data_IF_305419422710
#
_entry.id   IF_305419422710
#
_cell.length_a   1.000
_cell.length_b   1.000
_cell.length_c   1.000
_cell.angle_alpha   90.00
_cell.angle_beta   90.00
_cell.angle_gamma   90.00
#
_symmetry.space_group_name_H-M   'P 1'
#
loop_
_entity.id
_entity.type
_entity.pdbx_description
1 polymer ?
#
# COMPACT_ATOMS: atom_id res chain seq x y z
N UNK A 1 -10.84 -14.28 -24.37
CA UNK A 1 -10.20 -13.28 -23.19
C UNK A 1 -11.07 -12.85 -22.05
N UNK A 2 -11.04 -12.74 -21.37
CA UNK A 2 -11.57 -12.49 -19.72
C UNK A 2 -11.48 -11.11 -19.43
N UNK A 3 -11.96 -10.20 -18.80
CA UNK A 3 -12.08 -9.05 -18.22
C UNK A 3 -11.07 -8.95 -16.95
N UNK A 4 -10.24 -8.49 -17.11
CA UNK A 4 -8.83 -7.98 -16.13
C UNK A 4 -9.66 -7.84 -14.71
N UNK A 5 -10.50 -7.20 -14.74
CA UNK A 5 -11.28 -6.92 -13.17
C UNK A 5 -12.21 -8.07 -12.77
N UNK A 6 -12.76 -8.54 -13.68
CA UNK A 6 -14.22 -9.39 -12.96
C UNK A 6 -14.62 -10.88 -13.76
N UNK A 7 -13.43 -10.77 -14.62
CA UNK A 7 -12.99 -12.17 -15.27
C UNK A 7 -14.29 -12.54 -16.23
N UNK A 8 -15.07 -12.01 -16.48
CA UNK A 8 -16.42 -12.05 -17.52
C UNK A 8 -15.82 -11.94 -18.60
N UNK A 9 -16.74 -12.50 -19.51
CA UNK A 9 -16.15 -12.64 -21.20
C UNK A 9 -16.25 -10.90 -21.67
N UNK A 10 -15.11 -10.63 -22.23
CA UNK A 10 -14.52 -9.33 -22.14
C UNK A 10 -15.77 -8.67 -24.09
N UNK A 11 -16.16 -7.59 -23.87
CA UNK A 11 -16.86 -6.73 -24.79
C UNK A 11 -16.02 -6.02 -25.22
N UNK A 12 -14.86 -6.05 -25.74
CA UNK A 12 -14.28 -4.96 -26.53
C UNK A 12 -13.70 -3.79 -25.87
N UNK A 13 -13.90 -3.83 -24.17
CA UNK A 13 -13.04 -2.46 -23.88
C UNK A 13 -11.32 -2.82 -23.80
N UNK A 14 -10.67 -1.59 -23.97
CA UNK A 14 -9.24 -1.96 -24.08
C UNK A 14 -8.56 -0.90 -23.21
N UNK A 15 -7.25 -1.56 -22.76
CA UNK A 15 -6.24 0.02 -21.91
C UNK A 15 -5.50 0.25 -22.89
N UNK A 16 -4.77 1.06 -23.28
CA UNK A 16 -3.74 1.97 -24.17
C UNK A 16 -3.02 2.23 -23.21
N UNK A 17 -1.78 2.92 -23.25
CA UNK A 17 -0.62 2.96 -22.81
C UNK A 17 -0.57 4.33 -23.10
N UNK A 18 -1.07 5.73 -22.91
CA UNK A 18 -0.88 6.63 -23.53
C UNK A 18 0.54 7.65 -23.85
N UNK A 19 1.78 6.88 -23.22
CA UNK A 19 2.72 7.29 -22.85
C UNK A 19 3.29 6.89 -24.15
N UNK A 20 3.11 5.87 -24.78
CA UNK A 20 3.75 4.76 -25.95
C UNK A 20 3.22 5.56 -27.46
N UNK A 21 3.86 6.15 -28.15
CA UNK A 21 3.26 5.87 -29.80
C UNK A 21 2.71 5.36 -30.21
N UNK A 22 1.56 5.71 -31.04
CA UNK A 22 0.65 5.39 -31.64
C UNK A 22 1.35 4.47 -32.52
N UNK A 23 2.53 4.39 -32.82
CA UNK A 23 3.24 3.14 -34.06
C UNK A 23 3.57 2.13 -33.04
N UNK A 24 4.03 2.03 -31.54
CA UNK A 24 4.17 0.78 -31.07
C UNK A 24 3.77 0.50 -30.76
N UNK A 25 3.88 -1.35 -30.88
CA UNK A 25 3.38 -2.41 -31.02
C UNK A 25 2.89 -2.64 -29.55
N UNK A 26 3.63 -2.35 -28.60
CA UNK A 26 3.44 -2.59 -26.85
C UNK A 26 2.03 -1.38 -26.89
N UNK A 27 2.11 -0.33 -27.15
CA UNK A 27 0.60 0.25 -27.07
C UNK A 27 -0.85 -0.20 -26.61
N UNK A 28 -1.20 -0.98 -27.39
CA UNK A 28 -1.90 -2.01 -27.21
C UNK A 28 -1.88 -3.47 -26.36
N UNK A 29 -2.10 -3.57 -25.28
CA UNK A 29 -1.84 -4.41 -24.36
C UNK A 29 -3.12 -5.65 -24.70
N UNK A 30 -3.35 -6.64 -25.14
CA UNK A 30 -3.89 -7.82 -25.40
C UNK A 30 -4.39 -8.29 -23.83
N UNK A 31 -3.84 -7.93 -22.89
CA UNK A 31 -3.87 -8.57 -22.02
C UNK A 31 -5.12 -8.18 -20.85
N UNK A 32 -4.50 -6.68 -21.59
CA UNK A 32 -5.70 -5.34 -20.27
C UNK A 32 -7.19 -5.31 -21.34
N UNK A 33 -8.28 -5.88 -21.12
CA UNK A 33 -9.50 -5.88 -22.20
C UNK A 33 -10.33 -6.42 -20.70
N UNK A 34 -12.00 -5.56 -21.13
CA UNK A 34 -12.85 -5.96 -19.89
C UNK A 34 -14.31 -5.98 -20.41
N UNK A 35 -15.17 -5.97 -19.94
CA UNK A 35 -16.66 -6.66 -19.92
C UNK A 35 -17.60 -4.84 -19.65
N UNK A 36 -17.15 -4.01 -19.38
CA UNK A 36 -17.60 -2.65 -19.43
C UNK A 36 -17.01 -1.69 -19.13
N UNK A 37 -17.44 -0.51 -19.22
CA UNK A 37 -16.87 0.93 -19.16
C UNK A 37 -16.84 1.16 -17.43
N UNK A 38 -17.15 0.34 -16.70
CA UNK A 38 -17.12 0.54 -15.23
C UNK A 38 -15.78 -0.05 -14.57
N UNK A 39 -15.62 -1.23 -16.06
CA UNK A 39 -14.57 -2.04 -15.13
C UNK A 39 -13.08 -1.51 -16.01
N UNK A 40 -13.28 -0.79 -16.58
CA UNK A 40 -12.08 0.20 -17.36
C UNK A 40 -11.81 1.28 -16.75
N UNK A 41 -13.11 2.20 -16.06
CA UNK A 41 -12.79 3.20 -15.35
C UNK A 41 -11.81 2.40 -14.00
N UNK A 42 -12.34 1.51 -13.18
CA UNK A 42 -11.66 1.05 -12.17
C UNK A 42 -10.47 0.41 -12.25
N UNK A 43 -9.78 0.09 -12.95
CA UNK A 43 -8.78 -0.49 -13.84
C UNK A 43 -8.13 1.36 -14.10
N UNK A 44 -8.60 1.99 -14.91
CA UNK A 44 -7.62 3.36 -15.27
C UNK A 44 -7.40 3.80 -13.66
N UNK A 45 -8.15 3.92 -12.65
CA UNK A 45 -8.11 4.69 -11.22
C UNK A 45 -7.32 3.71 -10.58
N UNK A 46 -7.13 2.63 -10.58
CA UNK A 46 -5.84 1.99 -10.29
C UNK A 46 -5.29 1.95 -11.14
N UNK A 47 -4.74 2.06 -12.12
CA UNK A 47 -3.39 2.84 -12.77
C UNK A 47 -2.80 3.87 -13.03
N UNK A 48 -3.85 4.72 -12.44
CA UNK A 48 -3.55 6.27 -12.35
C UNK A 48 -3.37 6.44 -10.69
N UNK A 49 -3.34 5.57 -10.25
CA UNK A 49 -2.78 5.30 -8.30
C UNK A 49 -1.38 5.04 -8.74
N UNK A 50 -1.32 3.43 -9.36
CA UNK A 50 0.22 2.89 -9.63
C UNK A 50 0.90 3.29 -10.95
N UNK A 51 1.01 4.75 -11.42
CA UNK A 51 1.42 4.42 -13.12
C UNK A 51 2.44 6.16 -12.32
N UNK A 52 3.61 5.89 -11.16
CA UNK A 52 5.23 6.14 -11.29
C UNK A 52 5.34 5.28 -10.28
N UNK A 53 6.45 5.12 -10.68
CA UNK A 53 7.31 4.45 -9.79
C UNK A 53 8.01 5.31 -9.17
N UNK A 54 7.46 5.84 -8.07
CA UNK A 54 7.53 6.32 -6.77
C UNK A 54 7.16 5.52 -5.91
N UNK A 55 7.75 4.24 -5.04
CA UNK A 55 7.31 3.76 -4.14
C UNK A 55 6.75 4.92 -3.32
N UNK A 56 5.05 5.07 -3.54
CA UNK A 56 4.75 6.18 -2.49
C UNK A 56 4.76 5.54 -1.34
N UNK A 57 5.43 5.69 -0.42
CA UNK A 57 5.73 5.03 1.11
C UNK A 57 4.31 5.31 1.78
N UNK A 58 3.34 4.04 1.57
CA UNK A 58 1.95 4.29 2.39
C UNK A 58 2.39 5.56 3.07
N UNK A 59 0.62 6.36 4.10
CA UNK A 59 1.01 6.79 5.11
C UNK A 59 1.58 6.11 6.67
N UNK A 60 1.42 4.72 6.68
CA UNK A 60 1.78 4.03 7.58
C UNK A 60 3.76 3.96 7.70
N UNK A 61 3.89 3.74 6.25
CA UNK A 61 5.23 3.69 5.83
C UNK A 61 6.15 5.07 5.96
N UNK A 62 5.43 6.15 5.90
CA UNK A 62 5.66 7.62 5.68
C UNK A 62 6.01 7.66 7.18
N UNK A 63 5.27 7.27 8.43
CA UNK A 63 4.80 7.23 9.78
C UNK A 63 6.06 6.60 10.21
N UNK A 64 6.16 5.85 9.34
CA UNK A 64 7.50 4.51 10.48
C UNK A 64 8.73 5.24 9.90
N UNK A 65 9.09 5.52 9.02
CA UNK A 65 10.23 6.27 8.28
C UNK A 65 10.88 8.07 9.53
N UNK A 66 9.34 8.54 9.72
CA UNK A 66 9.29 9.68 10.21
C UNK A 66 10.21 9.36 12.04
N UNK A 67 9.31 8.19 12.27
CA UNK A 67 9.58 7.56 13.69
C UNK A 67 11.06 6.95 13.86
N UNK A 68 11.93 6.79 12.77
CA UNK A 68 13.21 6.29 12.82
C UNK A 68 14.30 7.45 13.31
N UNK A 69 13.87 8.68 12.87
CA UNK A 69 14.85 9.82 12.73
C UNK A 69 15.28 9.79 13.98
N UNK A 70 14.12 9.47 15.77
CA UNK A 70 14.58 9.95 17.15
C UNK A 70 15.48 9.35 16.82
N UNK A 71 15.56 7.62 17.23
CA UNK A 71 16.84 6.72 17.31
C UNK A 71 18.02 6.83 16.73
N UNK A 72 17.68 6.91 15.62
CA UNK A 72 18.96 7.67 14.37
C UNK A 72 19.86 8.65 14.94
N UNK A 73 19.34 9.76 15.21
CA UNK A 73 19.78 10.98 16.47
C UNK A 73 20.48 10.63 17.25
N UNK A 74 19.73 10.45 17.99
CA UNK A 74 20.41 9.53 19.62
C UNK A 74 21.41 8.63 18.95
N UNK A 75 21.65 7.64 18.40
CA UNK A 75 22.59 6.96 17.89
C UNK A 75 23.97 7.77 17.38
N UNK A 76 23.68 8.90 16.12
CA UNK A 76 24.41 9.88 15.58
C UNK A 76 25.31 10.38 17.02
N UNK A 77 24.54 11.00 17.61
CA UNK A 77 24.85 11.49 18.86
C UNK A 77 25.48 11.37 19.67
N UNK A 78 25.31 9.46 20.11
CA UNK A 78 26.30 9.26 20.87
C UNK A 78 27.57 8.67 20.28
N UNK A 79 28.04 8.61 19.15
CA UNK A 79 29.22 8.24 18.40
C UNK A 79 30.13 9.91 18.21
N UNK A 80 29.31 11.13 17.90
CA UNK A 80 30.21 12.07 17.76
C UNK A 80 29.62 13.08 16.18
N UNK A 81 29.08 13.58 16.61
CA UNK A 81 28.25 14.80 15.31
C UNK A 81 29.46 14.94 13.90
N UNK A 82 30.72 15.24 14.65
CA UNK A 82 31.82 15.95 14.19
C UNK A 82 32.57 15.10 13.05
N UNK A 83 32.31 13.72 13.47
CA UNK A 83 33.11 12.91 12.32
C UNK A 83 32.22 13.03 10.84
N UNK A 84 32.41 12.62 9.45
CA UNK A 84 31.74 12.35 8.45
C UNK A 84 31.38 11.11 8.47
N UNK A 85 30.50 10.73 8.15
CA UNK A 85 29.97 9.14 7.62
C UNK A 85 30.74 8.05 6.98
N UNK A 86 31.81 8.60 6.36
CA UNK A 86 33.11 7.85 5.74
C UNK A 86 34.14 7.69 6.38
N UNK A 87 34.22 8.49 7.62
CA UNK A 87 35.24 7.85 9.07
C UNK A 87 34.58 7.19 9.80
N UNK A 88 33.35 6.63 9.67
CA UNK A 88 32.85 5.38 10.39
C UNK A 88 33.68 3.91 10.41
N UNK A 89 33.39 3.31 11.00
CA UNK A 89 33.94 1.62 10.87
C UNK A 89 32.70 0.89 10.61
N UNK A 90 33.25 0.33 10.19
CA UNK A 90 32.28 -1.07 9.29
C UNK A 90 30.86 -1.66 10.52
N UNK A 91 31.48 -1.35 11.85
CA UNK A 91 30.79 -1.58 13.24
C UNK A 91 29.79 -0.77 13.65
N UNK A 92 30.57 0.63 13.58
CA UNK A 92 29.36 1.80 13.42
C UNK A 92 27.89 1.54 12.55
N UNK A 93 29.06 1.52 11.12
CA UNK A 93 27.78 1.78 10.24
C UNK A 93 26.66 0.23 10.61
N UNK A 94 27.01 -0.56 10.96
CA UNK A 94 26.27 -1.82 10.97
C UNK A 94 25.24 -1.94 11.80
N UNK A 95 25.38 -1.19 12.78
CA UNK A 95 24.96 -0.87 14.30
C UNK A 95 23.64 0.58 14.15
N UNK A 96 24.32 1.24 13.05
CA UNK A 96 23.30 2.90 12.79
C UNK A 96 22.58 1.73 11.83
N UNK A 97 22.39 0.91 11.02
CA UNK A 97 21.39 0.32 10.15
C UNK A 97 21.03 -0.71 11.32
N UNK A 98 21.03 -1.00 12.10
CA UNK A 98 20.21 -2.02 12.79
C UNK A 98 19.35 -1.24 13.40
N UNK A 99 19.89 0.03 14.26
CA UNK A 99 18.74 0.72 14.79
C UNK A 99 18.02 1.53 13.98
N UNK A 100 18.06 1.48 13.03
CA UNK A 100 17.62 2.33 11.96
C UNK A 100 15.90 1.14 11.40
N UNK A 101 16.50 0.23 11.03
CA UNK A 101 15.59 -1.00 10.55
C UNK A 101 14.86 -1.59 11.55
N UNK A 102 15.43 -1.77 13.30
CA UNK A 102 14.36 -2.00 14.53
C UNK A 102 13.87 -1.33 14.65
N UNK A 103 14.00 -0.04 14.66
CA UNK A 103 12.86 1.14 14.71
C UNK A 103 11.84 1.18 13.83
N UNK A 104 12.34 0.88 12.52
CA UNK A 104 11.03 1.33 11.48
C UNK A 104 10.25 0.02 11.68
N UNK A 105 10.63 -1.06 11.64
CA UNK A 105 10.10 -2.63 11.99
C UNK A 105 9.29 -2.46 13.00
N UNK A 106 9.28 -1.64 13.98
CA UNK A 106 8.45 -1.72 15.64
C UNK A 106 7.21 -0.71 15.71
N UNK A 107 7.69 0.47 14.62
CA UNK A 107 6.59 0.98 14.30
C UNK A 107 5.68 0.37 13.58
N UNK A 108 6.28 -0.13 12.62
CA UNK A 108 4.93 -1.10 11.31
C UNK A 108 4.56 -1.71 12.34
N UNK A 109 4.87 -2.77 13.24
CA UNK A 109 4.35 -3.52 13.86
C UNK A 109 3.21 -3.25 15.01
N UNK A 110 2.75 -1.52 15.57
CA UNK A 110 2.30 -1.03 16.44
C UNK A 110 1.13 -0.33 15.58
N UNK A 111 1.39 0.09 14.07
CA UNK A 111 0.42 0.50 13.42
C UNK A 111 -0.37 -0.47 13.00
N UNK A 112 0.21 -1.97 12.28
CA UNK A 112 -0.78 -3.27 12.37
C UNK A 112 -1.37 -3.35 13.39
N UNK A 113 -0.93 -3.44 14.58
CA UNK A 113 -2.11 -3.53 15.52
C UNK A 113 -3.51 -2.87 15.88
N UNK A 114 -2.68 -1.22 15.74
CA UNK A 114 -3.77 -0.50 15.85
C UNK A 114 -4.55 -0.54 14.83
N UNK A 115 -4.64 -1.02 13.63
CA UNK A 115 -5.27 -1.37 12.02
C UNK A 115 -6.13 -2.76 12.52
N UNK A 116 -5.61 -3.85 13.04
CA UNK A 116 -6.24 -4.82 13.34
C UNK A 116 -7.14 -4.79 14.52
N UNK A 117 -6.91 -3.87 15.56
CA UNK A 117 -7.87 -3.30 16.53
C UNK A 117 -9.27 -2.44 16.33
N UNK A 118 -8.85 -1.80 15.23
CA UNK A 118 -9.99 -0.74 14.71
C UNK A 118 -10.86 -1.86 13.43
N UNK A 119 -10.27 -2.82 12.93
CA UNK A 119 -10.95 -3.95 12.00
C UNK A 119 -11.89 -4.60 12.97
N UNK A 120 -11.20 -5.19 13.82
CA UNK A 120 -11.95 -6.16 14.99
C UNK A 120 -13.24 -5.56 14.96
N UNK A 121 -13.18 -4.31 16.11
CA UNK A 121 -13.97 -3.24 16.36
C UNK A 121 -15.10 -3.12 15.35
N UNK A 122 -15.00 -2.77 14.22
CA UNK A 122 -15.51 -2.68 12.98
C UNK A 122 -16.63 -3.30 12.84
N UNK A 123 -16.10 -4.80 12.85
CA UNK A 123 -16.81 -6.28 12.65
C UNK A 123 -17.32 -6.55 13.47
N UNK A 124 -17.00 -6.31 14.84
CA UNK A 124 -17.98 -7.03 16.18
C UNK A 124 -19.26 -5.40 15.85
N UNK A 125 -18.97 -4.50 16.02
CA UNK A 125 -19.76 -3.33 15.68
C UNK A 125 -21.28 -3.78 14.56
N UNK A 126 -20.65 -4.98 13.73
CA UNK A 126 -21.66 -4.94 12.18
C UNK A 126 -22.16 -6.22 12.31
N UNK A 127 -21.63 -7.06 13.31
CA UNK A 127 -21.97 -8.55 14.11
C UNK A 127 -23.07 -8.04 14.91
N UNK A 128 -23.39 -7.26 15.80
CA UNK A 128 -24.13 -6.47 16.80
C UNK A 128 -25.70 -6.14 16.19
N UNK A 129 -25.18 -5.21 14.74
CA UNK A 129 -26.39 -4.48 14.26
C UNK A 129 -27.37 -5.60 13.02
N UNK A 130 -26.33 -6.82 12.91
CA UNK A 130 -26.93 -7.53 12.26
C UNK A 130 -27.93 -8.57 13.15
N UNK A 131 -27.52 -8.88 14.42
CA UNK A 131 -28.20 -9.44 15.06
C UNK A 131 -29.26 -9.09 15.87
N UNK A 132 -29.61 -8.10 15.57
CA UNK A 132 -30.43 -6.76 16.03
C UNK A 132 -31.89 -6.83 14.79
N UNK A 133 -31.61 -7.05 13.70
CA UNK A 133 -32.31 -7.19 12.26
C UNK A 133 -32.60 -8.65 12.16
N UNK A 134 -33.28 -9.61 13.18
CA UNK A 134 -33.94 -10.73 12.71
C UNK A 134 -35.53 -10.33 12.80
N UNK A 135 -36.34 -10.65 11.37
CA UNK A 135 -37.27 -10.18 11.15
C UNK A 135 -38.58 -10.80 12.12
N UNK A 136 -39.44 -9.47 12.18
CA UNK A 136 -40.27 -9.46 13.03
C UNK A 136 -41.63 -10.91 11.92
N UNK A 137 -41.90 -12.00 12.39
CA UNK A 137 -42.41 -12.67 11.75
C UNK A 137 -43.75 -12.32 11.14
N UNK A 138 -44.31 -12.99 10.08
CA UNK A 138 -45.42 -12.00 9.39
C UNK A 138 -46.40 -13.45 9.89
N UNK A 139 -47.67 -12.72 10.51
CA UNK A 139 -49.27 -13.47 10.51
C UNK A 139 -49.56 -13.95 9.61
N UNK A 140 -50.09 -15.64 9.10
CA UNK A 140 -50.65 -16.17 8.52
C UNK A 140 -52.02 -15.80 9.41
#
# INVERSE_FOLDING_TARGET
MRCAICYRKAKGYGWFNPRLKPSDPNRYSDKWVFCSRRCQDAFCLLMTKTEARMIDPSDMELAAMRACLSPLGEYVGSIGMERPLADYTREEVLALIDVVVTAYQDQMIEEHEIMAAKDRAFLEERLARQGQTSPKGVPF
#
